data_IF_538419720761
#
_entry.id   IF_538419720761
#
_cell.length_a   1.000
_cell.length_b   1.000
_cell.length_c   1.000
_cell.angle_alpha   90.00
_cell.angle_beta   90.00
_cell.angle_gamma   90.00
#
_symmetry.space_group_name_H-M   'P 1'
#
loop_
_entity.id
_entity.type
_entity.pdbx_description
1 polymer ?
#
# COMPACT_ATOMS: atom_id res chain seq x y z
N UNK A 1 -24.80 6.57 9.53
CA UNK A 1 -24.01 7.45 8.34
C UNK A 1 -22.66 7.66 9.09
N UNK A 2 -21.54 7.00 8.13
CA UNK A 2 -19.93 6.69 9.30
C UNK A 2 -19.82 8.08 9.06
N UNK A 3 -19.17 8.80 10.36
CA UNK A 3 -18.68 10.37 10.23
C UNK A 3 -17.27 9.91 10.15
N UNK A 4 -17.09 9.64 8.73
CA UNK A 4 -15.14 9.18 8.57
C UNK A 4 -14.00 10.47 9.21
N UNK A 5 -14.64 11.80 8.97
CA UNK A 5 -13.69 12.85 9.64
C UNK A 5 -13.42 12.97 11.07
N UNK A 6 -14.82 12.57 11.71
CA UNK A 6 -15.04 12.45 13.44
C UNK A 6 -14.32 11.29 13.83
N UNK A 7 -14.14 10.43 13.22
CA UNK A 7 -13.16 9.00 13.18
C UNK A 7 -11.79 8.72 13.20
N UNK A 8 -11.39 9.43 11.89
CA UNK A 8 -10.09 9.75 11.62
C UNK A 8 -9.50 10.82 12.79
N UNK A 9 -10.38 12.10 13.14
CA UNK A 9 -10.27 12.93 13.92
C UNK A 9 -9.18 12.09 15.36
N UNK A 10 -10.27 11.14 16.04
CA UNK A 10 -10.44 10.59 17.36
C UNK A 10 -9.28 9.53 17.46
N UNK A 11 -9.30 8.68 16.26
CA UNK A 11 -8.29 6.85 15.90
C UNK A 11 -7.37 7.63 15.66
N UNK A 12 -6.96 8.69 14.81
CA UNK A 12 -5.99 8.84 13.93
C UNK A 12 -6.06 7.56 12.56
N UNK A 13 -6.99 7.11 12.37
CA UNK A 13 -7.11 6.28 11.95
C UNK A 13 -8.59 5.89 11.37
N UNK A 14 -8.83 5.80 9.50
CA UNK A 14 -10.25 5.25 9.36
C UNK A 14 -10.55 4.07 7.87
N UNK A 15 -11.08 3.20 8.29
CA UNK A 15 -11.72 2.32 7.56
C UNK A 15 -12.39 3.11 6.36
N UNK A 16 -11.81 2.56 4.81
CA UNK A 16 -13.13 3.45 3.92
C UNK A 16 -13.75 1.93 2.57
N UNK A 17 -14.63 1.04 3.42
CA UNK A 17 -14.90 0.29 2.26
C UNK A 17 -15.11 0.73 0.82
N UNK A 18 -14.69 0.10 -0.24
CA UNK A 18 -15.11 0.09 -1.51
C UNK A 18 -14.28 1.65 -2.37
N UNK A 19 -13.20 1.84 -1.91
CA UNK A 19 -12.66 3.11 -2.09
C UNK A 19 -12.19 3.50 -3.44
N UNK A 20 -12.20 1.86 -3.84
CA UNK A 20 -11.98 1.78 -5.23
C UNK A 20 -12.90 0.81 -6.08
N UNK A 21 -13.28 0.78 -7.55
CA UNK A 21 -14.00 -0.38 -7.37
C UNK A 21 -13.26 -1.54 -7.86
N UNK A 22 -13.90 -2.02 -8.25
CA UNK A 22 -12.78 -3.83 -8.43
C UNK A 22 -12.41 -3.76 -9.45
N UNK A 23 -12.90 -2.82 -10.88
CA UNK A 23 -12.16 -3.32 -11.72
C UNK A 23 -10.72 -2.42 -11.82
N UNK A 24 -11.34 -1.10 -11.23
CA UNK A 24 -9.95 -0.28 -11.18
C UNK A 24 -8.98 -0.35 -9.98
N UNK A 25 -9.04 -1.48 -9.09
CA UNK A 25 -8.48 -2.11 -8.37
C UNK A 25 -7.48 -3.03 -9.19
N UNK A 26 -8.25 -3.79 -9.61
CA UNK A 26 -7.34 -4.98 -10.94
C UNK A 26 -6.19 -4.01 -11.86
N UNK A 27 -7.03 -3.22 -12.58
CA UNK A 27 -5.93 -2.33 -13.75
C UNK A 27 -5.01 -1.86 -12.75
N UNK A 28 -4.50 -1.45 -11.62
CA UNK A 28 -3.80 -0.86 -10.88
C UNK A 28 -2.97 -2.28 -10.53
N UNK A 29 -3.66 -3.37 -10.15
CA UNK A 29 -2.78 -4.35 -10.01
C UNK A 29 -1.70 -5.16 -11.05
N UNK A 30 -2.83 -5.10 -11.94
CA UNK A 30 -2.15 -5.64 -13.44
C UNK A 30 -0.62 -4.77 -13.86
N UNK A 31 -0.95 -3.45 -13.78
CA UNK A 31 -0.01 -2.17 -13.61
C UNK A 31 1.27 -3.12 -13.28
N UNK A 32 1.69 -3.26 -11.74
CA UNK A 32 2.57 -3.72 -10.91
C UNK A 32 3.09 -4.60 -11.14
N UNK A 33 2.05 -5.66 -12.09
CA UNK A 33 2.77 -7.34 -12.09
C UNK A 33 3.52 -7.13 -13.38
N UNK A 34 2.80 -6.18 -14.47
CA UNK A 34 3.77 -5.81 -15.53
C UNK A 34 4.92 -4.90 -15.22
N UNK A 35 5.18 -4.25 -14.57
CA UNK A 35 6.31 -3.58 -14.45
C UNK A 35 7.44 -4.43 -13.41
N UNK A 36 7.07 -5.54 -12.60
CA UNK A 36 7.87 -6.39 -12.10
C UNK A 36 8.25 -7.60 -13.02
N UNK A 37 7.64 -7.96 -14.12
CA UNK A 37 7.83 -8.79 -15.19
C UNK A 37 9.02 -8.17 -16.00
N UNK A 38 9.06 -6.59 -16.31
CA UNK A 38 10.07 -5.63 -16.94
C UNK A 38 10.77 -5.65 -16.10
N UNK A 39 10.81 -6.25 -14.68
CA UNK A 39 12.14 -5.99 -13.82
C UNK A 39 12.37 -4.58 -13.63
N UNK A 40 11.18 -3.72 -13.67
CA UNK A 40 11.13 -2.03 -13.31
C UNK A 40 10.89 -1.71 -11.51
N UNK A 41 10.78 -2.89 -11.03
CA UNK A 41 11.07 -2.55 -9.96
C UNK A 41 11.93 -2.72 -8.91
N UNK A 42 12.14 -2.14 -7.23
CA UNK A 42 13.47 -2.44 -6.56
C UNK A 42 12.94 -3.51 -5.18
N UNK A 43 13.91 -4.27 -4.54
CA UNK A 43 13.61 -4.23 -2.99
C UNK A 43 14.57 -3.47 -2.33
N UNK A 44 14.59 -3.15 -1.00
CA UNK A 44 14.92 -2.64 -0.11
C UNK A 44 15.27 -3.52 1.32
N UNK A 45 16.00 -2.79 2.39
CA UNK A 45 16.43 -3.54 3.73
C UNK A 45 14.74 -3.86 4.22
N UNK A 46 14.16 -3.23 4.45
CA UNK A 46 12.86 -3.17 5.23
C UNK A 46 11.68 -4.18 4.03
N UNK A 47 12.03 -4.87 3.00
CA UNK A 47 10.91 -5.76 2.44
C UNK A 47 12.15 -6.10 1.52
N UNK A 48 13.31 -6.83 1.72
CA UNK A 48 14.37 -7.68 0.42
C UNK A 48 13.82 -8.64 -0.43
N UNK A 49 12.63 -9.50 -0.11
CA UNK A 49 11.84 -10.35 -1.08
C UNK A 49 11.66 -9.77 -1.80
N UNK A 50 10.52 -8.57 -1.77
CA UNK A 50 9.49 -7.83 -1.83
C UNK A 50 10.01 -7.18 -3.60
N UNK A 51 8.66 -6.57 -4.40
CA UNK A 51 9.03 -6.16 -5.53
C UNK A 51 8.28 -4.36 -4.96
N UNK A 52 9.04 -3.35 -5.41
CA UNK A 52 8.34 -2.16 -5.10
C UNK A 52 8.67 -1.02 -6.19
N UNK A 53 7.76 -0.23 -6.12
CA UNK A 53 7.64 0.62 -7.30
C UNK A 53 7.26 1.93 -6.52
N UNK A 54 7.92 3.16 -7.14
CA UNK A 54 8.02 4.65 -6.87
C UNK A 54 6.93 5.28 -8.13
N UNK A 55 5.75 5.66 -7.69
CA UNK A 55 5.05 6.75 -8.16
C UNK A 55 4.69 5.82 -9.60
N UNK A 56 4.20 4.61 -9.67
CA UNK A 56 3.46 3.77 -10.98
C UNK A 56 2.74 4.57 -11.79
N UNK A 57 2.94 4.49 -13.23
CA UNK A 57 2.31 5.90 -13.62
C UNK A 57 0.40 5.87 -13.74
N UNK A 58 -0.40 4.94 -13.85
CA UNK A 58 -1.85 4.60 -13.14
C UNK A 58 -1.98 4.92 -12.21
N UNK A 59 -1.29 4.30 -10.92
CA UNK A 59 -1.34 4.56 -9.65
C UNK A 59 -1.00 6.07 -8.99
N UNK A 60 -0.26 6.46 -9.62
CA UNK A 60 -0.01 8.24 -9.59
C UNK A 60 -1.41 8.77 -9.79
N UNK A 61 -1.66 8.51 -11.17
CA UNK A 61 -2.88 9.15 -11.56
C UNK A 61 -4.08 8.91 -10.45
N UNK A 62 -4.43 7.95 -10.20
CA UNK A 62 -5.40 7.15 -8.99
C UNK A 62 -4.86 8.04 -7.89
N UNK A 63 -3.93 8.43 -7.55
CA UNK A 63 -3.56 9.06 -6.00
C UNK A 63 -4.16 10.67 -6.35
N UNK A 64 -3.65 11.33 -8.03
CA UNK A 64 -3.76 12.33 -8.02
C UNK A 64 -5.44 12.81 -7.64
N UNK A 65 -6.59 11.41 -8.29
CA UNK A 65 -7.81 11.96 -8.14
C UNK A 65 -8.48 11.73 -7.16
N UNK A 66 -7.99 11.25 -5.94
CA UNK A 66 -8.28 11.01 -4.79
C UNK A 66 -8.02 11.51 -3.94
N UNK A 67 -7.29 13.17 -4.48
CA UNK A 67 -6.89 14.31 -3.09
C UNK A 67 -8.50 14.88 -2.86
N UNK A 68 -9.44 15.35 -4.26
CA UNK A 68 -10.62 16.14 -3.79
C UNK A 68 -11.47 15.35 -3.09
N UNK A 69 -11.56 13.85 -2.83
CA UNK A 69 -12.75 13.39 -2.47
C UNK A 69 -12.70 12.85 -1.02
N UNK A 70 -11.23 12.78 -1.05
CA UNK A 70 -10.50 11.87 0.23
C UNK A 70 -10.77 13.70 1.54
N UNK A 71 -10.11 14.74 0.84
CA UNK A 71 -10.27 16.13 1.34
C UNK A 71 -11.58 16.48 2.31
N UNK A 72 -12.66 16.25 0.98
CA UNK A 72 -13.95 16.72 1.99
C UNK A 72 -14.66 15.46 2.59
N UNK A 73 -14.02 14.08 2.57
CA UNK A 73 -14.47 13.22 3.13
C UNK A 73 -14.16 13.37 4.85
N UNK A 74 -12.67 14.06 4.84
CA UNK A 74 -11.74 13.80 6.32
C UNK A 74 -12.16 15.42 6.79
N UNK A 75 -12.45 15.94 5.81
CA UNK A 75 -12.61 17.70 6.28
C UNK A 75 -11.51 18.08 6.76
N UNK A 76 -10.26 17.93 5.82
CA UNK A 76 -8.92 17.79 5.54
C UNK A 76 -8.39 18.99 4.63
N UNK A 77 -7.30 19.67 4.28
CA UNK A 77 -7.06 20.42 2.89
C UNK A 77 -6.03 19.47 2.60
N UNK A 78 -6.19 18.47 1.95
CA UNK A 78 -5.24 17.28 1.47
C UNK A 78 -4.09 18.61 -0.08
N UNK A 79 -2.95 17.41 -0.10
CA UNK A 79 -2.08 17.87 -1.48
C UNK A 79 -1.44 16.05 -0.64
N UNK A 80 -1.25 15.69 -2.11
CA UNK A 80 -0.69 14.47 -2.38
C UNK A 80 0.67 14.86 -2.41
N UNK A 81 1.46 13.46 -1.55
CA UNK A 81 2.70 13.65 -1.49
C UNK A 81 3.56 12.69 -2.70
N UNK A 82 3.17 11.48 -2.45
CA UNK A 82 3.72 10.06 -3.52
C UNK A 82 2.82 9.08 -3.38
N UNK A 83 2.96 8.33 -4.73
CA UNK A 83 2.33 6.99 -4.23
C UNK A 83 3.43 5.71 -4.21
N UNK A 84 3.37 4.57 -3.56
CA UNK A 84 4.11 4.04 -3.56
C UNK A 84 3.64 2.81 -3.70
N UNK A 85 3.68 1.05 -4.43
CA UNK A 85 3.16 -0.10 -4.70
C UNK A 85 4.29 -1.13 -3.94
N UNK A 86 3.72 -1.82 -3.67
CA UNK A 86 4.71 -3.08 -3.24
C UNK A 86 3.91 -4.68 -3.74
N UNK A 87 4.75 -5.26 -4.31
CA UNK A 87 4.14 -6.66 -4.86
C UNK A 87 4.71 -8.09 -3.55
N UNK A 88 4.17 -8.07 -2.80
CA UNK A 88 4.80 -8.75 -1.13
C UNK A 88 4.92 -10.54 -1.96
N UNK A 89 6.27 -11.22 -2.03
CA UNK A 89 5.97 -12.31 -2.08
C UNK A 89 6.25 -13.29 -0.68
N UNK A 90 6.34 -14.67 -0.64
CA UNK A 90 5.92 -15.62 0.15
C UNK A 90 7.30 -15.42 1.78
N UNK A 91 7.11 -15.30 2.73
CA UNK A 91 8.29 -15.29 3.47
C UNK A 91 8.58 -14.08 3.81
N UNK A 92 8.32 -12.53 3.02
CA UNK A 92 8.31 -10.94 3.63
C UNK A 92 7.51 -10.53 5.14
N UNK A 93 8.30 -10.17 5.67
CA UNK A 93 7.74 -9.02 6.71
C UNK A 93 7.96 -7.75 7.00
N UNK A 94 6.98 -7.24 7.14
CA UNK A 94 6.85 -5.69 7.66
C UNK A 94 6.93 -5.45 8.48
N UNK A 95 8.52 -5.03 9.62
CA UNK A 95 9.09 -4.85 10.33
C UNK A 95 8.06 -3.32 11.13
N UNK A 96 7.31 -3.80 12.35
CA UNK A 96 7.09 -2.26 13.06
C UNK A 96 7.82 -0.63 12.62
N UNK A 97 7.20 -0.01 12.53
CA UNK A 97 7.54 0.86 12.07
C UNK A 97 6.29 1.99 12.00
N UNK A 98 6.92 3.68 12.41
CA UNK A 98 6.17 4.74 11.92
C UNK A 98 6.93 5.35 10.11
N UNK A 99 6.05 6.06 9.48
CA UNK A 99 5.88 5.98 8.62
C UNK A 99 7.41 7.55 8.38
N UNK A 100 8.10 7.92 7.41
CA UNK A 100 8.38 9.30 7.80
C UNK A 100 7.33 10.56 7.48
N UNK A 101 7.91 11.97 7.40
CA UNK A 101 7.45 13.03 7.43
C UNK A 101 6.96 13.43 5.90
N UNK A 102 7.25 13.00 4.96
CA UNK A 102 6.36 13.30 3.78
C UNK A 102 5.34 11.97 3.74
N UNK A 103 4.63 11.32 4.35
CA UNK A 103 4.03 10.06 4.52
C UNK A 103 2.88 10.30 5.97
N UNK A 104 2.79 12.09 6.00
CA UNK A 104 1.99 12.28 7.27
C UNK A 104 0.94 11.31 7.65
N UNK A 105 -0.46 11.34 6.23
CA UNK A 105 -1.33 10.94 6.00
C UNK A 105 -1.10 10.05 5.37
N UNK A 106 -1.11 8.03 5.27
CA UNK A 106 -0.98 7.57 4.62
C UNK A 106 -2.53 6.91 4.28
N UNK A 107 -2.52 6.19 3.24
CA UNK A 107 -3.58 5.45 2.95
C UNK A 107 -2.94 3.81 2.57
N UNK A 108 -3.80 2.99 2.88
CA UNK A 108 -2.88 1.70 2.44
C UNK A 108 -4.09 1.12 1.60
N UNK A 109 -4.37 0.14 0.55
CA UNK A 109 -5.23 -0.41 -0.28
C UNK A 109 -4.27 -1.99 -0.66
N UNK A 110 -5.51 -2.84 -0.82
CA UNK A 110 -4.92 -4.01 -1.41
C UNK A 110 -5.43 -3.98 -2.57
N UNK A 111 -4.66 -3.88 -3.53
CA UNK A 111 -5.25 -4.48 -5.05
C UNK A 111 -6.12 -6.01 -5.49
N UNK A 112 -4.91 -6.78 -4.58
CA UNK A 112 -5.24 -8.23 -4.85
C UNK A 112 -4.21 -9.07 -4.49
N UNK A 113 -4.78 -10.46 -4.24
CA UNK A 113 -3.78 -11.60 -3.58
C UNK A 113 -3.83 -12.77 -3.82
N UNK A 114 -2.85 -13.55 -3.66
CA UNK A 114 -3.13 -15.10 -3.52
C UNK A 114 -2.47 -15.57 -2.65
N UNK A 115 -3.57 -16.39 -2.19
CA UNK A 115 -2.89 -17.27 -0.83
C UNK A 115 -5.00 -17.47 -0.17
N UNK A 116 -4.66 -18.01 1.12
CA UNK A 116 -5.88 -18.56 1.81
C UNK A 116 -6.64 -17.09 2.27
N UNK A 117 -5.76 -15.92 2.93
CA UNK A 117 -6.75 -14.96 3.10
C UNK A 117 -5.89 -13.55 2.57
N UNK A 118 -6.45 -12.57 2.73
CA UNK A 118 -5.43 -11.29 2.69
C UNK A 118 -5.08 -10.74 3.82
N UNK A 119 -3.12 -10.94 3.35
CA UNK A 119 -2.41 -10.54 4.76
C UNK A 119 -3.21 -9.00 5.37
N UNK A 120 -3.18 -9.65 6.78
CA UNK A 120 -3.35 -8.33 7.40
C UNK A 120 -2.14 -7.34 7.39
N UNK A 121 -2.90 -6.19 8.29
CA UNK A 121 -1.60 -4.82 8.83
C UNK A 121 -2.05 -5.11 10.18
N UNK A 122 -1.31 -4.97 10.90
CA UNK A 122 -1.01 -4.21 11.97
C UNK A 122 -1.17 -2.86 12.84
N UNK A 123 -2.16 -2.37 13.72
CA UNK A 123 -2.22 -0.68 13.96
C UNK A 123 -1.83 -0.81 15.53
N UNK A 124 -1.14 0.08 16.01
CA UNK A 124 -0.51 0.25 16.76
C UNK A 124 -1.63 1.51 17.38
N UNK A 125 -1.85 1.96 18.71
CA UNK A 125 -2.69 3.40 18.94
C UNK A 125 -1.42 4.50 18.88
N UNK A 126 -0.42 4.23 19.32
CA UNK A 126 0.88 5.46 19.40
C UNK A 126 1.79 4.50 18.74
N UNK A 127 2.77 5.94 18.56
CA UNK A 127 4.24 5.06 17.59
C UNK A 127 5.29 4.15 18.93
N UNK A 128 4.86 4.31 19.60
CA UNK A 128 6.17 3.08 20.76
C UNK A 128 5.00 1.95 21.04
N UNK A 129 4.01 1.36 20.04
CA UNK A 129 3.24 0.75 20.69
C UNK A 129 3.92 -0.84 19.74
N UNK A 130 4.26 -2.02 21.62
CA UNK A 130 4.25 -3.70 20.55
C UNK A 130 3.00 -4.06 20.79
N UNK A 131 2.19 -3.94 20.78
CA UNK A 131 0.28 -4.62 20.43
C UNK A 131 -0.50 -4.27 19.28
N UNK A 132 -1.05 -4.48 18.57
CA UNK A 132 -1.76 -3.71 17.36
C UNK A 132 -3.05 -4.05 17.34
N UNK A 133 -4.03 -3.69 16.45
CA UNK A 133 -5.05 -4.05 15.89
C UNK A 133 -5.22 -4.68 14.80
N UNK A 134 -5.44 -6.22 14.55
CA UNK A 134 -5.36 -6.51 13.33
C UNK A 134 -6.01 -6.11 12.47
N UNK A 135 -6.09 -5.60 11.06
CA UNK A 135 -6.89 -5.12 10.39
C UNK A 135 -6.67 -5.93 8.86
N UNK A 136 -7.72 -6.72 7.90
CA UNK A 136 -7.91 -6.62 7.24
C UNK A 136 -8.26 -6.36 6.00
N UNK A 137 -7.69 -5.86 5.16
CA UNK A 137 -8.42 -4.38 4.12
C UNK A 137 -8.67 -5.49 2.47
N UNK A 138 -9.59 -5.38 2.63
CA UNK A 138 -10.36 -6.22 1.49
C UNK A 138 -9.71 -5.10 0.18
N UNK A 139 -9.86 -6.32 -1.14
CA UNK A 139 -9.84 -5.67 -2.47
C UNK A 139 -10.28 -4.13 -2.69
N UNK A 140 -9.59 -3.38 -3.16
CA UNK A 140 -10.41 -1.84 -3.20
C UNK A 140 -10.71 -0.73 -2.04
N UNK A 141 -10.82 -1.89 -0.45
CA UNK A 141 -11.06 -1.28 0.59
C UNK A 141 -9.07 -0.53 0.71
N UNK A 142 -9.46 0.70 1.58
CA UNK A 142 -8.71 1.70 2.04
C UNK A 142 -8.75 1.78 3.43
N UNK A 143 -7.56 1.51 4.06
CA UNK A 143 -7.37 1.83 5.56
C UNK A 143 -6.23 3.45 5.25
N UNK A 144 -6.92 4.46 6.35
CA UNK A 144 -6.15 5.73 6.21
C UNK A 144 -5.70 6.12 7.50
N UNK A 145 -4.73 6.47 7.98
CA UNK A 145 -3.81 6.46 9.28
C UNK A 145 -2.89 7.58 8.98
N UNK A 146 -2.85 8.22 10.42
CA UNK A 146 -1.33 9.12 10.56
C UNK A 146 0.01 8.48 10.19
N UNK A 147 0.49 8.52 9.14
CA UNK A 147 1.84 7.61 9.23
C UNK A 147 2.72 8.08 10.14
N UNK A 148 3.19 9.10 10.44
CA UNK A 148 4.13 9.72 11.46
C UNK A 148 4.08 9.07 12.96
N UNK A 149 2.33 8.98 13.18
CA UNK A 149 2.41 8.79 14.24
C UNK A 149 1.94 7.51 14.93
N UNK A 150 1.32 6.57 14.32
CA UNK A 150 1.14 4.92 14.51
C UNK A 150 1.50 4.01 14.16
N UNK A 151 2.47 3.33 14.74
CA UNK A 151 2.96 2.16 14.94
C UNK A 151 2.59 0.88 13.57
N UNK A 152 3.14 0.81 12.92
CA UNK A 152 2.41 -0.55 11.86
C UNK A 152 3.52 -1.00 11.27
N UNK A 153 2.81 -2.95 11.11
CA UNK A 153 3.43 -3.42 10.87
C UNK A 153 2.52 -4.91 10.30
N UNK A 154 3.27 -5.38 9.71
CA UNK A 154 2.97 -7.18 8.91
C UNK A 154 3.90 -7.84 9.97
N UNK A 155 3.03 -9.64 10.07
CA UNK A 155 3.60 -10.59 10.27
C UNK A 155 4.39 -11.21 9.26
N UNK A 156 4.38 -12.42 9.40
CA UNK A 156 5.31 -13.28 8.02
C UNK A 156 4.37 -13.71 7.08
N UNK A 157 4.59 -13.13 6.16
CA UNK A 157 3.26 -13.74 4.94
C UNK A 157 3.89 -15.35 4.33
N UNK A 158 2.38 -15.59 4.85
CA UNK A 158 2.27 -16.89 4.45
C UNK A 158 1.42 -17.52 2.77
N UNK A 159 1.13 -16.25 2.32
CA UNK A 159 0.14 -16.55 0.96
C UNK A 159 1.28 -16.62 -0.23
N UNK A 160 1.07 -16.51 -1.66
CA UNK A 160 1.92 -16.72 -2.63
C UNK A 160 2.35 -15.50 -2.96
N UNK A 161 1.35 -14.13 -3.16
CA UNK A 161 1.37 -12.99 -3.45
C UNK A 161 0.42 -11.63 -3.01
N UNK A 162 0.83 -11.00 -2.36
CA UNK A 162 -0.19 -9.53 -2.37
C UNK A 162 0.07 -8.68 -2.95
N UNK A 163 -0.60 -7.79 -3.80
CA UNK A 163 0.33 -6.43 -4.14
C UNK A 163 -0.85 -5.67 -3.61
N UNK A 164 0.20 -4.65 -2.48
CA UNK A 164 -0.47 -3.44 -1.78
C UNK A 164 0.09 -2.06 -2.38
N UNK A 165 -1.22 -1.42 -2.52
CA UNK A 165 -1.03 0.35 -2.88
C UNK A 165 -1.14 1.05 -1.61
N UNK A 166 -0.31 2.00 -2.03
CA UNK A 166 -0.04 3.39 -0.67
C UNK A 166 -0.11 4.70 -1.26
N UNK A 167 -1.05 5.18 -0.66
CA UNK A 167 -0.93 6.73 -0.97
C UNK A 167 -0.81 7.52 -0.01
N UNK A 168 0.15 8.61 -0.57
CA UNK A 168 0.57 9.24 0.81
C UNK A 168 0.28 10.70 0.80
N UNK A 169 -0.40 11.50 1.60
CA UNK A 169 -1.10 13.08 1.83
C UNK A 169 -0.07 13.54 2.29
N UNK A 170 -0.51 15.32 2.65
CA UNK A 170 -0.16 16.29 3.73
C UNK A 170 -1.25 16.99 3.47
N UNK A 171 -1.42 17.50 4.83
CA UNK A 171 -1.94 18.47 5.23
C UNK A 171 -1.92 19.65 4.53
N UNK A 172 -1.96 20.83 4.23
CA UNK A 172 -1.44 21.49 3.27
C UNK A 172 -1.41 22.79 4.18
N UNK A 173 -2.49 22.79 5.71
CA UNK A 173 -2.16 23.79 6.94
C UNK A 173 -1.23 22.66 8.03
N UNK A 174 -0.82 21.97 7.59
CA UNK A 174 -0.28 20.93 9.07
C UNK A 174 1.48 21.86 8.71
N UNK A 175 2.06 20.73 9.85
CA UNK A 175 3.30 20.78 9.75
C UNK A 175 4.87 20.53 8.77
N UNK A 176 3.84 19.73 8.04
CA UNK A 176 4.67 18.84 6.87
C UNK A 176 4.29 19.53 5.52
N UNK A 177 3.64 20.69 5.42
CA UNK A 177 3.21 21.11 4.05
C UNK A 177 4.44 20.95 2.71
N UNK A 178 5.78 21.09 3.29
CA UNK A 178 6.92 21.55 2.39
C UNK A 178 7.16 19.75 1.62
N UNK A 179 6.63 19.05 2.44
CA UNK A 179 6.66 17.41 1.82
C UNK A 179 5.51 16.94 0.71
N UNK A 180 4.84 18.65 0.16
CA UNK A 180 3.43 18.15 -0.91
C UNK A 180 4.37 18.01 -2.03
N UNK A 181 3.84 16.98 -2.99
CA UNK A 181 4.56 16.64 -4.73
C UNK A 181 5.76 16.09 -4.01
N UNK A 182 6.00 15.24 -3.28
CA UNK A 182 7.39 14.71 -3.15
C UNK A 182 8.19 14.06 -4.04
N UNK A 183 9.19 14.46 -4.87
CA UNK A 183 10.18 14.82 -5.56
C UNK A 183 11.58 13.40 -5.75
N UNK A 184 11.12 12.71 -4.51
CA UNK A 184 12.48 11.75 -4.27
C UNK A 184 12.04 10.79 -5.17
N UNK A 185 12.96 10.43 -5.65
CA UNK A 185 12.75 9.07 -6.81
C UNK A 185 13.35 7.71 -6.24
N UNK A 186 13.97 7.39 -5.35
CA UNK A 186 14.58 6.30 -4.38
C UNK A 186 14.76 6.10 -3.34
N UNK A 187 14.21 5.21 -2.51
CA UNK A 187 14.06 5.09 -1.33
C UNK A 187 15.54 4.50 -0.21
N UNK A 188 16.19 4.29 -0.60
CA UNK A 188 17.43 3.73 -0.12
C UNK A 188 18.54 4.22 -1.18
N UNK A 189 19.64 4.23 -0.68
CA UNK A 189 21.05 4.21 -1.61
C UNK A 189 21.43 2.51 -1.59
N UNK A 190 20.42 1.87 -1.01
CA UNK A 190 21.15 0.38 -0.46
C UNK A 190 19.52 -0.51 -1.58
N UNK A 191 18.35 0.19 -2.34
CA UNK A 191 17.59 -0.64 -3.36
C UNK A 191 18.75 -1.36 -4.61
N UNK A 192 18.01 -2.50 -5.11
CA UNK A 192 18.16 -3.81 -5.75
C UNK A 192 17.27 -3.57 -6.72
N UNK A 193 17.63 -3.51 -8.05
CA UNK A 193 16.56 -4.34 -9.13
C UNK A 193 16.12 -5.31 -8.95
N UNK A 194 15.08 -5.44 -9.21
CA UNK A 194 14.49 -6.88 -9.27
C UNK A 194 14.85 -7.75 -10.04
N UNK A 195 14.89 -8.88 -10.23
CA UNK A 195 14.71 -9.82 -11.56
C UNK A 195 13.38 -10.24 -12.17
N UNK A 196 13.10 -9.32 -13.29
CA UNK A 196 11.81 -9.80 -14.33
C UNK A 196 12.22 -10.76 -14.65
N UNK A 197 12.97 -11.59 -14.74
CA UNK A 197 12.74 -13.20 -15.75
C UNK A 197 12.22 -13.75 -14.57
N UNK A 198 13.23 -14.02 -13.43
CA UNK A 198 12.74 -14.86 -12.18
C UNK A 198 11.38 -14.53 -11.99
N UNK A 199 10.75 -13.40 -11.83
CA UNK A 199 9.33 -13.34 -11.44
C UNK A 199 8.52 -13.43 -12.65
N UNK A 200 8.99 -13.37 -13.90
CA UNK A 200 7.76 -13.80 -15.17
C UNK A 200 7.80 -15.51 -14.93
N UNK A 201 8.96 -16.24 -14.89
CA UNK A 201 8.82 -17.46 -14.40
C UNK A 201 8.25 -17.88 -12.85
N UNK A 202 7.92 -17.58 -12.24
CA UNK A 202 7.29 -17.61 -10.85
C UNK A 202 5.71 -17.53 -11.36
N UNK A 203 5.67 -15.97 -11.98
CA UNK A 203 4.04 -16.18 -12.23
C UNK A 203 3.33 -16.83 -13.37
N UNK A 204 4.71 -17.55 -14.60
CA UNK A 204 4.07 -18.65 -15.10
C UNK A 204 3.82 -20.03 -14.65
N UNK A 205 4.73 -20.46 -13.43
CA UNK A 205 4.24 -21.34 -12.82
C UNK A 205 2.86 -21.24 -11.95
N UNK A 206 2.98 -19.99 -11.15
CA UNK A 206 1.67 -19.67 -10.39
C UNK A 206 -0.26 -19.59 -11.23
N UNK A 207 0.41 -19.45 -12.64
CA UNK A 207 -0.93 -18.93 -13.24
C UNK A 207 -1.37 -20.48 -14.19
N UNK A 208 -0.48 -21.50 -14.56
CA UNK A 208 -0.56 -22.73 -14.64
C UNK A 208 -1.48 -23.62 -13.67
N UNK A 209 -1.29 -23.48 -12.33
CA UNK A 209 -1.66 -23.91 -11.49
C UNK A 209 -3.30 -23.36 -11.34
N UNK A 210 -3.74 -22.43 -11.61
CA UNK A 210 -5.09 -22.20 -11.30
C UNK A 210 -6.09 -23.02 -12.49
N UNK A 211 -5.72 -23.25 -14.36
CA UNK A 211 -5.80 -23.47 -15.22
C UNK A 211 -5.96 -25.10 -14.49
N UNK A 212 -5.89 -25.75 -13.60
CA UNK A 212 -5.91 -27.05 -13.59
C UNK A 212 -6.25 -27.37 -12.43
N UNK A 213 -7.39 -26.52 -11.73
CA UNK A 213 -8.19 -26.80 -11.21
C UNK A 213 -9.80 -27.15 -11.63
N UNK A 214 -10.72 -28.20 -11.69
CA UNK A 214 -11.87 -28.87 -12.07
C UNK A 214 -12.98 -28.10 -11.07
N UNK A 215 -13.63 -26.52 -11.89
CA UNK A 215 -14.66 -26.27 -11.10
C UNK A 215 -15.26 -27.62 -10.65
N UNK A 216 -15.38 -27.95 -8.91
CA UNK A 216 -16.98 -28.90 -8.72
C UNK A 216 -17.36 -27.69 -8.20
#
# INVERSE_FOLDING_TARGET
MTDYAAEFKTKRMVYIPDALDINSANELNDEIHSLSMEGKGTSDEQCPISHSFYNPPKCKQALVKMVEPLSKLLNIDLDYSYCYARLYLPGEVLKPHIDRESCEISATMTLGYYGPDVWPIYMGEHNMDTKGNKINIGIGDMLMYHGTELRHWREKFEGVWQTQLFFHFIDKNGPYAEHAQDKKVVWSEESVEVDGEDYRQKWKQLTKSRTSTPNN
#
